data_IF_887448180350
#
_entry.id   IF_887448180350
#
_cell.length_a   1.000
_cell.length_b   1.000
_cell.length_c   1.000
_cell.angle_alpha   90.00
_cell.angle_beta   90.00
_cell.angle_gamma   90.00
#
_symmetry.space_group_name_H-M   'P 1'
#
loop_
_entity.id
_entity.type
_entity.pdbx_description
1 polymer ?
#
# COMPACT_ATOMS: atom_id res chain seq x y z
N UNK A 1 42.15 43.20 -2.90
CA UNK A 1 40.26 42.27 -3.54
C UNK A 1 40.30 41.86 -4.53
N UNK A 2 40.52 40.50 -4.54
CA UNK A 2 39.49 39.54 -5.27
C UNK A 2 39.30 38.34 -4.72
N UNK A 3 37.95 38.09 -4.76
CA UNK A 3 37.55 36.27 -3.96
C UNK A 3 37.79 35.30 -4.22
N UNK A 4 38.50 34.58 -3.44
CA UNK A 4 38.44 32.92 -3.89
C UNK A 4 37.23 32.46 -3.32
N UNK A 5 36.68 31.90 -4.70
CA UNK A 5 35.17 30.85 -4.73
C UNK A 5 35.86 30.35 -3.42
N UNK A 6 34.75 30.05 -2.54
CA UNK A 6 35.16 28.31 -2.14
C UNK A 6 34.39 27.35 -2.90
N UNK A 7 34.73 26.43 -3.09
CA UNK A 7 33.71 25.09 -3.83
C UNK A 7 33.24 24.59 -3.08
N UNK A 8 31.40 24.68 -2.76
CA UNK A 8 31.07 24.29 -1.43
C UNK A 8 30.60 22.83 -2.03
N UNK A 9 31.48 21.70 -1.68
CA UNK A 9 31.19 20.28 -1.47
C UNK A 9 29.88 20.15 -1.08
N UNK A 10 28.87 19.61 -2.41
CA UNK A 10 27.73 19.02 -2.04
C UNK A 10 28.04 17.79 -1.15
N UNK A 11 27.57 17.30 -0.15
CA UNK A 11 27.63 15.85 0.49
C UNK A 11 27.63 15.09 -0.71
N UNK A 12 28.73 14.69 -0.76
CA UNK A 12 28.13 13.35 -1.58
C UNK A 12 27.22 12.06 -0.26
N UNK A 13 26.01 11.74 -0.56
CA UNK A 13 25.30 11.02 -0.04
C UNK A 13 26.27 9.81 -0.27
N UNK A 14 26.21 9.16 0.90
CA UNK A 14 26.65 7.66 0.84
C UNK A 14 25.84 6.58 0.79
N UNK A 15 25.63 6.14 -0.62
CA UNK A 15 24.69 5.35 -1.30
C UNK A 15 25.17 3.94 -0.48
N UNK A 16 24.82 4.27 0.39
CA UNK A 16 24.53 3.14 1.59
C UNK A 16 23.68 1.78 0.63
N UNK A 17 24.81 0.20 0.29
CA UNK A 17 23.96 -0.29 -0.50
C UNK A 17 22.65 -0.77 0.34
N UNK A 18 21.20 -1.39 -0.80
CA UNK A 18 20.30 -1.71 -0.72
C UNK A 18 20.44 -3.41 -0.13
N UNK A 19 19.62 -3.51 1.20
CA UNK A 19 19.77 -4.70 1.87
C UNK A 19 18.67 -5.49 0.92
N UNK A 20 19.52 -6.52 0.52
CA UNK A 20 18.61 -7.90 -0.66
C UNK A 20 18.31 -8.93 0.14
N UNK A 21 16.95 -9.32 0.33
CA UNK A 21 16.72 -10.84 1.02
C UNK A 21 16.07 -11.80 0.02
N UNK A 22 15.43 -12.73 -0.16
CA UNK A 22 14.54 -13.72 0.10
C UNK A 22 13.79 -14.18 0.97
N UNK A 23 12.55 -14.14 0.38
CA UNK A 23 11.54 -15.10 1.49
C UNK A 23 11.42 -16.72 1.45
N UNK A 24 10.96 -17.31 1.96
CA UNK A 24 10.79 -18.58 2.36
C UNK A 24 10.18 -19.03 0.76
N UNK A 25 9.51 -18.17 0.30
CA UNK A 25 8.56 -18.49 -0.86
C UNK A 25 9.28 -18.22 -2.12
N UNK A 26 10.60 -17.48 -2.22
CA UNK A 26 11.83 -17.22 -3.05
C UNK A 26 11.30 -15.74 -3.77
N UNK A 27 10.35 -14.49 -2.94
CA UNK A 27 10.17 -13.21 -3.22
C UNK A 27 11.28 -12.67 -3.29
N UNK A 28 11.62 -11.85 -4.05
CA UNK A 28 12.85 -10.95 -4.13
C UNK A 28 12.44 -9.66 -3.22
N UNK A 29 12.73 -9.60 -1.85
CA UNK A 29 12.92 -8.23 -0.81
C UNK A 29 13.85 -7.27 -1.13
N UNK A 30 13.70 -6.27 -1.13
CA UNK A 30 14.77 -5.05 -1.42
C UNK A 30 14.57 -3.59 0.24
N UNK A 31 14.95 -3.54 0.74
CA UNK A 31 14.96 -2.14 1.43
C UNK A 31 16.03 -1.20 1.69
N UNK A 32 15.48 -0.25 1.46
CA UNK A 32 16.20 0.85 1.38
C UNK A 32 16.76 1.70 2.70
N UNK A 33 17.76 1.63 3.18
CA UNK A 33 18.51 1.79 4.70
C UNK A 33 18.31 3.14 5.17
N UNK A 34 18.42 3.85 4.08
CA UNK A 34 17.91 5.12 4.38
C UNK A 34 16.97 5.88 4.36
N UNK A 35 15.75 5.04 3.90
CA UNK A 35 14.11 5.80 3.93
C UNK A 35 13.30 4.57 4.71
N UNK A 36 14.00 3.11 4.83
CA UNK A 36 13.44 2.09 5.12
C UNK A 36 12.34 1.96 4.21
N UNK A 37 11.76 2.18 3.17
CA UNK A 37 11.35 2.11 1.91
C UNK A 37 11.70 0.57 1.63
N UNK A 38 10.57 -0.18 2.03
CA UNK A 38 10.25 -1.86 1.11
C UNK A 38 9.49 -2.04 -0.26
N UNK A 39 10.55 -2.81 -0.65
CA UNK A 39 9.88 -3.62 -1.93
C UNK A 39 9.88 -4.62 -1.82
N UNK A 40 8.98 -5.45 -2.61
CA UNK A 40 8.76 -6.72 -3.03
C UNK A 40 8.20 -7.08 -4.04
N UNK A 41 9.56 -7.59 -4.80
CA UNK A 41 9.48 -7.66 -6.67
C UNK A 41 8.66 -9.39 -6.85
N UNK A 42 7.50 -9.23 -7.93
CA UNK A 42 6.94 -10.19 -8.75
C UNK A 42 6.37 -10.20 -10.14
N UNK A 43 6.72 -10.60 -10.85
CA UNK A 43 6.60 -11.20 -12.04
C UNK A 43 5.33 -10.33 -12.75
N UNK A 44 5.86 -8.89 -13.71
CA UNK A 44 4.44 -8.29 -14.35
C UNK A 44 3.47 -9.60 -15.25
N UNK A 45 4.10 -10.38 -15.79
CA UNK A 45 3.43 -11.78 -16.61
C UNK A 45 2.48 -12.49 -15.64
N UNK A 46 3.45 -12.69 -14.47
CA UNK A 46 2.30 -13.23 -13.55
C UNK A 46 1.46 -12.47 -12.76
N UNK A 47 1.22 -11.42 -13.07
CA UNK A 47 0.12 -10.79 -12.45
C UNK A 47 -0.80 -10.46 -13.36
N UNK A 48 -0.25 -10.63 -15.02
CA UNK A 48 -1.57 -10.44 -15.95
C UNK A 48 -1.94 -11.55 -16.09
N UNK A 49 -0.93 -12.89 -15.73
CA UNK A 49 -1.61 -14.03 -15.37
C UNK A 49 -2.78 -14.29 -14.54
N UNK A 50 -2.56 -13.68 -13.50
CA UNK A 50 -3.63 -13.70 -12.14
C UNK A 50 -4.77 -12.78 -11.87
N UNK A 51 -4.52 -12.01 -12.93
CA UNK A 51 -5.36 -10.69 -13.43
C UNK A 51 -5.62 -10.55 -14.62
N UNK A 52 -6.01 -11.09 -15.49
CA UNK A 52 -6.33 -10.69 -17.13
C UNK A 52 -6.74 -9.34 -17.60
N UNK A 53 -7.72 -9.10 -16.80
CA UNK A 53 -7.99 -7.75 -17.32
C UNK A 53 -7.64 -6.27 -16.74
N UNK A 54 -6.11 -6.85 -16.01
CA UNK A 54 -5.24 -5.79 -15.42
C UNK A 54 -4.60 -4.99 -16.39
N UNK A 55 -4.10 -4.05 -16.71
CA UNK A 55 -3.22 -3.41 -17.88
C UNK A 55 -1.89 -3.28 -17.44
N UNK A 56 -0.97 -3.13 -18.48
CA UNK A 56 0.55 -3.48 -18.12
C UNK A 56 0.83 -2.59 -16.92
N UNK A 57 0.54 -1.31 -17.12
CA UNK A 57 1.69 -0.24 -16.65
C UNK A 57 0.99 -0.32 -14.98
N UNK A 58 -0.13 -0.77 -14.51
CA UNK A 58 -0.84 -0.87 -13.32
C UNK A 58 -0.09 -2.37 -12.72
N UNK A 59 0.01 -2.97 -13.63
CA UNK A 59 0.43 -4.33 -13.15
C UNK A 59 2.07 -3.88 -12.93
N UNK A 60 2.87 -3.29 -13.77
CA UNK A 60 3.80 -2.35 -13.28
C UNK A 60 4.35 -1.82 -12.57
N UNK A 61 3.54 -1.35 -12.08
CA UNK A 61 3.35 -0.22 -10.65
C UNK A 61 3.51 -0.56 -9.65
N UNK A 62 2.06 -2.14 -9.61
CA UNK A 62 1.66 -2.90 -8.23
C UNK A 62 2.97 -4.03 -8.61
N UNK A 63 4.05 -4.55 -9.33
CA UNK A 63 4.66 -5.49 -9.27
C UNK A 63 6.04 -5.44 -8.49
N UNK A 64 6.05 -4.19 -7.70
CA UNK A 64 6.93 -3.79 -6.65
C UNK A 64 6.48 -3.33 -5.19
N UNK A 65 5.38 -3.87 -5.11
CA UNK A 65 4.59 -2.75 -3.43
C UNK A 65 4.04 -4.27 -2.61
N UNK A 66 4.42 -3.91 -1.02
CA UNK A 66 4.24 -5.28 -0.78
C UNK A 66 2.66 -4.73 0.08
N UNK A 67 1.96 -6.08 0.04
CA UNK A 67 0.23 -6.00 0.10
C UNK A 67 0.83 -6.36 2.10
N UNK A 68 0.06 -5.58 2.40
CA UNK A 68 -0.15 -5.83 3.72
C UNK A 68 -0.92 -6.05 4.29
N UNK A 69 -2.33 -5.91 3.75
CA UNK A 69 -3.65 -5.86 3.86
C UNK A 69 -4.63 -6.72 3.58
N UNK A 70 -5.61 -7.62 3.05
CA UNK A 70 -6.69 -7.63 2.47
C UNK A 70 -8.16 -7.93 3.24
N UNK A 71 -8.88 -7.35 2.18
CA UNK A 71 -10.28 -7.27 3.00
C UNK A 71 -10.94 -7.81 2.05
N UNK A 72 -11.68 -8.58 2.40
CA UNK A 72 -13.35 -9.48 1.67
C UNK A 72 -14.56 -8.90 2.05
N UNK A 73 -14.71 -9.06 1.06
CA UNK A 73 -16.59 -8.71 0.48
C UNK A 73 -16.86 -9.82 -0.08
N UNK A 74 -18.38 -9.92 0.08
CA UNK A 74 -19.70 -10.72 -0.90
C UNK A 74 -19.17 -10.53 -2.60
N UNK A 75 -19.25 -9.33 -2.57
CA UNK A 75 -19.44 -8.95 -3.95
C UNK A 75 -19.10 -7.30 -3.86
N UNK A 76 -19.25 -6.94 -5.35
CA UNK A 76 -18.68 -5.33 -5.10
C UNK A 76 -19.82 -4.36 -4.60
N UNK A 77 -21.07 -4.55 -4.77
CA UNK A 77 -21.99 -3.97 -4.28
C UNK A 77 -22.17 -4.05 -2.91
N UNK A 78 -21.75 -5.02 -2.23
CA UNK A 78 -21.53 -4.87 -0.83
C UNK A 78 -20.55 -4.61 -0.09
N UNK A 79 -19.22 -3.97 -0.87
CA UNK A 79 -18.45 -3.04 -0.85
C UNK A 79 -18.76 -1.55 -1.03
N UNK A 80 -19.53 -1.07 -2.23
CA UNK A 80 -19.93 0.17 -2.40
C UNK A 80 -20.48 0.42 -1.33
N UNK A 81 -21.52 0.01 -1.17
CA UNK A 81 -22.53 0.20 -0.16
C UNK A 81 -22.04 0.61 1.58
N UNK A 82 -21.29 -0.20 2.11
CA UNK A 82 -20.44 -0.28 3.24
C UNK A 82 -19.13 -0.07 3.32
N UNK A 83 -18.37 0.36 2.60
CA UNK A 83 -16.87 0.82 2.15
C UNK A 83 -16.25 -0.09 2.76
N UNK A 84 -14.88 -0.25 3.45
CA UNK A 84 -14.01 -0.78 3.75
C UNK A 84 -14.09 -1.76 5.03
N UNK A 85 -14.94 -0.71 6.09
CA UNK A 85 -15.70 -1.15 7.30
C UNK A 85 -16.44 -2.43 7.64
N UNK A 86 -17.04 -3.11 6.18
CA UNK A 86 -18.15 -3.39 6.23
C UNK A 86 -17.47 -4.93 5.64
N UNK A 87 -16.40 -4.90 5.72
CA UNK A 87 -15.46 -6.38 4.98
C UNK A 87 -15.98 -7.22 5.74
N UNK A 88 -16.12 -8.78 5.65
CA UNK A 88 -16.59 -9.66 6.33
C UNK A 88 -15.24 -10.22 7.02
N UNK A 89 -14.48 -10.27 6.38
CA UNK A 89 -13.08 -10.56 6.80
C UNK A 89 -12.11 -9.74 6.35
N UNK A 90 -10.74 -9.57 7.08
CA UNK A 90 -9.48 -8.94 6.61
C UNK A 90 -8.12 -9.92 7.41
N UNK A 91 -7.07 -10.10 6.40
CA UNK A 91 -6.50 -10.19 7.13
C UNK A 91 -5.13 -9.36 6.74
N UNK A 92 -4.34 -9.25 7.60
CA UNK A 92 -3.02 -8.53 7.87
C UNK A 92 -1.55 -9.64 7.91
N UNK A 93 -0.70 -9.01 7.20
CA UNK A 93 0.59 -9.64 6.66
C UNK A 93 1.87 -8.88 7.27
N UNK A 94 1.88 -7.87 8.48
CA UNK A 94 2.56 -6.83 8.73
C UNK A 94 3.76 -8.08 9.76
N UNK A 95 4.97 -8.12 9.29
CA UNK A 95 5.77 -7.13 9.43
C UNK A 95 6.47 -7.05 7.78
N UNK A 96 5.63 -8.88 7.84
CA UNK A 96 6.77 -9.43 5.87
C UNK A 96 5.89 -8.97 4.78
N UNK A 97 4.86 -8.53 4.56
CA UNK A 97 3.62 -8.47 3.74
C UNK A 97 4.10 -9.63 2.57
N UNK A 98 2.99 -9.34 1.52
CA UNK A 98 3.15 -10.38 0.14
C UNK A 98 3.14 -9.49 -0.31
N UNK A 99 3.82 -9.87 -1.97
CA UNK A 99 3.72 -9.55 -3.39
C UNK A 99 2.17 -9.85 -3.80
N UNK A 100 2.14 -9.27 -4.92
CA UNK A 100 0.78 -9.34 -5.15
C UNK A 100 -0.11 -10.98 -5.94
N UNK A 101 0.69 -11.24 -6.11
CA UNK A 101 0.44 -12.94 -6.94
C UNK A 101 0.30 -13.89 -5.41
N UNK A 102 1.07 -13.76 -4.10
CA UNK A 102 0.63 -14.33 -3.11
C UNK A 102 -0.46 -13.90 -2.97
N UNK A 103 -0.69 -13.24 -2.61
CA UNK A 103 -1.89 -12.29 -1.94
C UNK A 103 -3.70 -12.44 -2.60
N UNK A 104 -3.14 -12.45 -3.93
CA UNK A 104 -4.16 -13.10 -4.63
C UNK A 104 -4.22 -14.43 -4.63
N UNK A 105 -3.55 -15.39 -4.55
CA UNK A 105 -3.42 -16.57 -4.55
C UNK A 105 -4.04 -17.36 -2.98
N UNK A 106 -3.50 -16.22 -1.78
CA UNK A 106 -4.24 -16.24 -0.75
C UNK A 106 -5.80 -16.24 -0.61
N UNK A 107 -6.14 -14.96 -1.59
CA UNK A 107 -7.78 -14.54 -1.55
C UNK A 107 -8.56 -15.53 -2.09
N UNK A 108 -7.86 -15.91 -3.32
CA UNK A 108 -8.30 -17.22 -4.23
C UNK A 108 -8.69 -18.64 -3.47
N UNK A 109 -7.77 -19.11 -2.69
CA UNK A 109 -8.35 -20.25 -2.08
C UNK A 109 -8.95 -20.26 -0.92
N UNK A 110 -9.44 -18.97 -0.29
CA UNK A 110 -10.40 -18.90 0.44
C UNK A 110 -12.29 -18.61 -0.15
N UNK A 111 -11.85 -18.36 -1.31
CA UNK A 111 -13.26 -18.39 -2.20
C UNK A 111 -13.64 -19.32 -2.47
N UNK A 112 -14.71 -19.75 -2.04
CA UNK A 112 -15.34 -21.03 -2.57
C UNK A 112 -15.74 -21.67 -3.85
N UNK A 113 -15.58 -20.84 -4.84
CA UNK A 113 -16.25 -20.60 -6.33
C UNK A 113 -15.06 -19.24 -7.15
N UNK A 114 -14.59 -19.73 -8.13
CA UNK A 114 -13.68 -18.72 -9.15
C UNK A 114 -14.52 -17.49 -9.20
N UNK A 115 -15.67 -17.42 -9.69
CA UNK A 115 -16.33 -16.56 -10.06
C UNK A 115 -17.42 -15.87 -8.88
N UNK A 116 -16.64 -15.69 -7.70
CA UNK A 116 -17.31 -14.82 -6.61
C UNK A 116 -16.35 -14.41 -5.47
N UNK A 117 -16.85 -13.35 -4.64
CA UNK A 117 -16.22 -12.49 -3.84
C UNK A 117 -15.37 -11.45 -4.72
N UNK A 118 -15.30 -10.53 -3.80
CA UNK A 118 -14.61 -9.34 -4.24
C UNK A 118 -13.36 -8.80 -3.29
N UNK A 119 -12.27 -8.39 -3.38
CA UNK A 119 -11.32 -8.34 -2.40
C UNK A 119 -10.71 -6.81 -2.76
N UNK A 120 -10.18 -6.12 -1.86
CA UNK A 120 -9.05 -5.00 -1.40
C UNK A 120 -8.63 -5.27 -1.01
N UNK A 121 -6.82 -5.04 -1.60
CA UNK A 121 -5.81 -5.66 -1.36
C UNK A 121 -5.50 -3.71 -0.82
N UNK A 122 -4.76 -3.97 0.01
CA UNK A 122 -3.97 -2.81 0.86
C UNK A 122 -2.22 -2.91 0.57
N UNK A 123 -1.94 -1.96 -0.05
CA UNK A 123 -0.08 -2.05 -0.01
C UNK A 123 0.47 -1.02 1.16
N UNK A 124 1.63 -1.29 1.59
CA UNK A 124 2.72 -0.32 1.93
C UNK A 124 3.99 0.04 1.54
N UNK A 125 4.35 0.94 1.42
CA UNK A 125 5.42 1.99 1.28
C UNK A 125 6.55 1.20 2.06
N UNK A 126 6.67 0.97 3.39
CA UNK A 126 7.13 0.23 4.73
C UNK A 126 6.94 -1.10 5.07
N UNK A 127 7.55 -1.62 5.99
CA UNK A 127 7.17 -2.79 6.61
C UNK A 127 6.30 -2.96 7.49
N UNK A 128 5.43 -1.74 8.23
CA UNK A 128 3.85 -1.56 8.57
C UNK A 128 2.86 -1.61 7.73
N UNK A 129 2.12 -1.35 8.68
CA UNK A 129 0.20 -0.96 8.14
C UNK A 129 0.37 0.46 8.39
N UNK A 130 0.39 1.27 6.76
CA UNK A 130 0.21 2.47 6.79
C UNK A 130 -0.61 2.57 7.64
N UNK A 131 -0.67 3.84 8.44
CA UNK A 131 -1.42 4.53 9.21
C UNK A 131 -2.04 6.32 8.24
N UNK A 132 -1.66 6.23 7.31
CA UNK A 132 -1.98 7.05 5.88
C UNK A 132 -2.77 6.28 5.43
N UNK A 133 -3.52 7.33 4.25
CA UNK A 133 -3.63 6.25 2.78
C UNK A 133 -3.09 5.69 2.42
N UNK A 134 -3.09 4.01 2.43
CA UNK A 134 -2.70 2.96 2.03
C UNK A 134 -2.59 3.21 0.17
N UNK A 135 -1.82 2.57 -0.40
CA UNK A 135 -2.34 2.41 -2.12
C UNK A 135 -3.60 1.09 -2.05
N UNK A 136 -4.43 1.26 -3.03
CA UNK A 136 -5.30 0.11 -3.26
C UNK A 136 -5.48 -0.48 -4.28
N UNK A 137 -5.76 -1.74 -4.49
CA UNK A 137 -6.56 -2.63 -5.06
C UNK A 137 -7.60 -3.48 -4.89
N UNK A 138 -8.65 -3.23 -6.44
CA UNK A 138 -9.94 -3.68 -5.67
C UNK A 138 -9.92 -4.95 -6.88
N UNK A 139 -10.31 -6.16 -6.39
CA UNK A 139 -10.45 -6.65 -7.13
C UNK A 139 -12.17 -7.90 -7.40
N UNK A 140 -12.58 -7.66 -8.29
CA UNK A 140 -13.94 -8.69 -8.37
C UNK A 140 -14.03 -9.71 -9.06
N UNK A 141 -13.83 -10.76 -8.27
CA UNK A 141 -13.69 -12.33 -8.50
C UNK A 141 -14.91 -12.79 -9.24
N UNK A 142 -15.77 -12.03 -9.88
CA UNK A 142 -17.24 -12.47 -10.97
C UNK A 142 -16.86 -12.08 -12.04
N UNK A 143 -16.11 -11.16 -12.53
CA UNK A 143 -15.73 -10.61 -13.52
C UNK A 143 -14.28 -10.52 -13.90
N UNK A 144 -13.75 -10.99 -12.98
CA UNK A 144 -12.12 -10.42 -13.12
C UNK A 144 -11.47 -8.80 -13.59
N UNK A 145 -12.51 -7.64 -12.99
CA UNK A 145 -12.29 -6.79 -13.60
C UNK A 145 -11.11 -5.82 -12.29
N UNK A 146 -10.22 -5.50 -12.72
CA UNK A 146 -9.05 -4.84 -11.60
C UNK A 146 -9.58 -2.97 -11.13
N UNK A 147 -9.44 -2.56 -10.49
CA UNK A 147 -9.69 -1.25 -10.16
C UNK A 147 -8.41 -1.06 -8.98
N UNK A 148 -7.36 -0.13 -9.21
CA UNK A 148 -5.94 0.27 -8.48
C UNK A 148 -5.71 1.47 -8.73
N UNK A 149 -5.09 2.35 -7.73
CA UNK A 149 -4.32 3.34 -8.17
C UNK A 149 -3.11 3.11 -8.96
N UNK A 150 -3.20 4.21 -9.46
CA UNK A 150 -1.94 4.32 -10.84
C UNK A 150 -0.42 4.99 -10.02
N UNK A 151 0.04 4.81 -10.87
CA UNK A 151 1.78 5.70 -10.30
C UNK A 151 1.62 6.76 -9.47
N UNK A 152 1.05 8.13 -9.92
CA UNK A 152 0.87 9.15 -9.91
C UNK A 152 -0.04 9.42 -8.25
N UNK A 153 -0.87 8.71 -8.41
CA UNK A 153 -2.24 8.37 -7.25
C UNK A 153 -0.92 7.48 -6.08
N UNK A 154 0.01 6.38 -6.58
CA UNK A 154 0.92 6.25 -5.42
C UNK A 154 1.95 6.89 -5.16
N UNK A 155 2.67 7.71 -5.74
CA UNK A 155 3.53 8.69 -5.54
C UNK A 155 3.08 9.49 -5.11
N UNK A 156 2.18 9.96 -4.89
CA UNK A 156 0.96 11.11 -3.63
C UNK A 156 0.84 10.21 -2.79
N UNK A 157 0.31 9.38 -2.50
CA UNK A 157 0.25 8.81 -1.23
C UNK A 157 2.06 8.22 -0.32
N UNK A 158 2.95 7.69 -1.33
CA UNK A 158 4.45 7.65 -0.75
C UNK A 158 4.60 9.43 -0.23
N UNK A 159 4.68 10.25 -1.14
CA UNK A 159 5.25 11.54 0.12
C UNK A 159 4.03 11.54 1.02
N UNK A 160 3.18 11.32 0.90
CA UNK A 160 2.12 12.06 2.70
C UNK A 160 2.82 10.55 3.49
N UNK A 161 3.21 9.34 3.58
CA UNK A 161 3.71 8.55 3.87
C UNK A 161 5.29 9.30 4.61
N UNK A 162 5.90 9.54 3.39
CA UNK A 162 7.29 10.24 4.39
C UNK A 162 7.26 11.32 5.03
N UNK A 163 6.21 12.10 5.19
CA UNK A 163 5.62 13.20 5.40
C UNK A 163 5.43 13.36 7.00
N UNK A 164 4.67 12.04 7.07
CA UNK A 164 4.79 11.20 8.15
C UNK A 164 5.48 11.00 8.83
N UNK A 165 6.16 9.90 8.38
CA UNK A 165 6.99 9.22 9.23
C UNK A 165 8.66 10.45 9.86
N UNK A 166 8.78 11.54 8.95
CA UNK A 166 9.29 12.46 9.40
C UNK A 166 8.88 13.41 10.71
N UNK A 167 7.40 13.17 10.46
CA UNK A 167 6.85 14.03 11.76
C UNK A 167 6.71 13.09 13.00
N UNK A 168 6.55 11.25 12.92
CA UNK A 168 6.60 10.71 13.70
C UNK A 168 8.01 10.60 14.42
N UNK A 169 9.29 10.98 13.66
CA UNK A 169 10.59 11.21 14.11
C UNK A 169 10.85 11.83 15.12
N UNK A 170 10.23 13.30 14.63
CA UNK A 170 10.17 15.10 15.62
C UNK A 170 9.57 14.63 16.76
N UNK A 171 8.55 13.81 16.67
CA UNK A 171 7.60 13.34 18.03
C UNK A 171 8.43 12.48 19.30
N UNK A 172 9.42 11.88 18.71
CA UNK A 172 10.42 10.54 19.53
C UNK A 172 11.58 11.66 19.67
N UNK A 173 11.72 12.54 18.82
CA UNK A 173 13.10 13.53 19.46
C UNK A 173 12.74 14.54 20.41
N UNK A 174 11.39 15.03 20.34
CA UNK A 174 10.49 15.98 21.57
C UNK A 174 10.55 15.17 22.62
N UNK A 175 10.52 14.38 22.62
CA UNK A 175 10.17 13.41 23.64
C UNK A 175 8.50 13.26 24.31
N UNK A 176 7.52 13.09 23.33
CA UNK A 176 6.27 12.80 23.67
C UNK A 176 6.00 11.42 24.22
N UNK A 177 5.80 11.47 24.85
CA UNK A 177 5.52 10.18 25.45
C UNK A 177 4.66 8.67 25.11
N UNK A 178 5.08 7.57 25.21
CA UNK A 178 4.21 6.36 24.50
C UNK A 178 2.88 6.67 24.26
N UNK A 179 2.28 6.60 25.36
CA UNK A 179 0.85 7.14 25.54
C UNK A 179 0.45 7.76 24.72
N UNK A 180 0.65 9.25 24.96
CA UNK A 180 0.34 10.36 23.68
C UNK A 180 0.21 9.86 22.39
N UNK A 181 1.70 8.94 22.19
CA UNK A 181 2.00 8.70 20.37
C UNK A 181 0.28 7.45 20.25
N UNK A 182 0.46 6.94 20.92
CA UNK A 182 -0.66 5.41 20.80
C UNK A 182 -1.82 6.41 20.92
N UNK A 183 -2.76 7.18 21.87
CA UNK A 183 -3.87 8.37 21.43
C UNK A 183 -3.82 9.01 20.35
N UNK A 184 -2.83 9.51 19.48
CA UNK A 184 -3.19 10.34 17.93
C UNK A 184 -2.82 8.77 17.51
N UNK A 185 -1.97 7.95 17.29
CA UNK A 185 -2.26 6.64 16.44
C UNK A 185 -3.47 6.22 16.66
N UNK A 186 -4.43 6.04 17.53
CA UNK A 186 -5.71 5.38 17.55
C UNK A 186 -6.35 7.09 16.65
N UNK A 187 -6.64 7.74 17.00
CA UNK A 187 -7.19 9.30 16.68
C UNK A 187 -7.40 9.16 15.06
N UNK A 188 -5.82 8.85 14.69
CA UNK A 188 -5.62 9.16 13.35
C UNK A 188 -6.30 7.92 12.34
N UNK A 189 -5.94 6.19 12.87
CA UNK A 189 -6.82 5.08 12.51
C UNK A 189 -8.43 5.37 12.39
N UNK A 190 -8.93 6.15 13.33
CA UNK A 190 -10.43 6.33 13.43
C UNK A 190 -10.65 7.28 12.26
N UNK A 191 -9.65 8.21 11.88
CA UNK A 191 -9.79 9.49 10.66
C UNK A 191 -9.81 9.19 9.76
N UNK A 192 -8.75 7.85 9.53
CA UNK A 192 -9.06 7.06 8.24
C UNK A 192 -9.99 6.36 8.09
N UNK A 193 -10.46 5.55 9.00
CA UNK A 193 -11.62 4.83 8.73
C UNK A 193 -12.65 5.40 8.54
N UNK A 194 -12.75 7.07 8.81
CA UNK A 194 -14.55 7.42 8.26
C UNK A 194 -14.14 7.88 7.04
N UNK A 195 -12.64 8.50 6.42
CA UNK A 195 -12.44 8.58 4.82
C UNK A 195 -13.02 7.91 4.41
N UNK A 196 -12.43 6.49 4.41
CA UNK A 196 -12.83 5.48 3.61
C UNK A 196 -14.43 5.27 3.69
N UNK A 197 -15.40 5.50 4.60
CA UNK A 197 -16.61 5.59 4.21
C UNK A 197 -16.84 6.79 3.26
N UNK A 198 -16.60 7.94 2.69
CA UNK A 198 -16.93 8.58 2.09
C UNK A 198 -16.30 8.39 0.17
N UNK A 199 -15.65 7.13 -0.46
CA UNK A 199 -14.94 6.94 -0.81
C UNK A 199 -15.74 6.10 -1.80
N UNK A 200 -16.90 5.39 -0.91
CA UNK A 200 -18.40 5.07 -1.75
C UNK A 200 -19.32 6.30 -2.22
N UNK A 201 -19.48 7.18 -1.25
CA UNK A 201 -19.87 8.46 -1.75
C UNK A 201 -19.28 9.44 -2.62
N UNK A 202 -18.29 9.69 -3.02
CA UNK A 202 -17.61 10.66 -4.23
C UNK A 202 -18.01 9.76 -5.73
N UNK A 203 -17.22 8.12 -5.48
CA UNK A 203 -17.24 7.60 -6.88
C UNK A 203 -19.19 7.69 -7.37
N UNK A 204 -19.87 7.67 -6.46
CA UNK A 204 -21.48 7.51 -6.92
C UNK A 204 -21.94 8.56 -7.92
N UNK A 205 -21.48 10.09 -7.41
CA UNK A 205 -22.08 11.15 -8.24
C UNK A 205 -21.05 11.45 -9.72
N UNK A 206 -20.10 10.80 -9.98
CA UNK A 206 -19.48 10.78 -11.03
C UNK A 206 -19.60 9.28 -12.21
N UNK A 207 -21.26 9.55 -12.05
CA UNK A 207 -22.10 8.61 -12.80
C UNK A 207 -23.27 9.14 -13.17
N UNK A 208 -23.13 10.12 -13.03
CA UNK A 208 -24.73 11.13 -12.84
C UNK A 208 -24.79 12.40 -14.05
N UNK A 209 -23.49 12.64 -15.06
CA UNK A 209 -23.21 13.20 -15.87
C UNK A 209 -22.95 12.71 -16.95
#
# INVERSE_FOLDING_TARGET
MAETEAATEEPEASKEAYQVSRDVAGTLRRQDPVTGDVELYTSIDGILQAVPKMNWDMAATWSRLPIMRVHLFLDKVSFQRGGIMRSYASKVFSPEGLDLIQAIAWWRKRVKSPAKGFAVFEASFDSQVCITDPPTLMLDGATGEAEADDAEAIQRKRESHAKRRELDKRWVTKGISEEALQKIKQADMHRMSRKVSSWSAWRSWDKTL
#
